data_IF_420551039212
#
_entry.id   IF_420551039212
#
_cell.length_a   1.000
_cell.length_b   1.000
_cell.length_c   1.000
_cell.angle_alpha   90.00
_cell.angle_beta   90.00
_cell.angle_gamma   90.00
#
_symmetry.space_group_name_H-M   'P 1'
#
loop_
_entity.id
_entity.type
_entity.pdbx_description
1 polymer ?
#
# COMPACT_ATOMS: atom_id res chain seq x y z
N UNK A 1 56.63 -22.10 83.72
CA UNK A 1 56.43 -21.47 82.28
C UNK A 1 55.16 -22.43 81.29
N UNK A 2 54.08 -21.84 81.77
CA UNK A 2 52.49 -22.28 81.03
C UNK A 2 51.47 -21.39 81.11
N UNK A 3 51.34 -21.00 80.41
CA UNK A 3 49.89 -19.73 80.14
C UNK A 3 48.59 -20.52 79.95
N UNK A 4 48.09 -19.54 81.02
CA UNK A 4 46.50 -19.95 81.02
C UNK A 4 46.13 -18.80 81.17
N UNK A 5 44.91 -18.35 80.12
CA UNK A 5 43.84 -17.81 80.36
C UNK A 5 43.19 -17.10 79.22
N UNK A 6 41.69 -17.35 79.29
CA UNK A 6 40.51 -17.00 78.63
C UNK A 6 39.93 -16.58 77.44
N UNK A 7 38.82 -17.51 77.13
CA UNK A 7 37.90 -17.05 76.31
C UNK A 7 37.32 -16.02 76.40
N UNK A 8 36.64 -14.76 75.20
CA UNK A 8 35.34 -15.82 74.71
C UNK A 8 34.86 -15.11 73.28
N UNK A 9 33.60 -15.89 73.00
CA UNK A 9 32.21 -15.56 72.43
C UNK A 9 32.13 -15.33 71.33
N UNK A 10 31.75 -16.10 70.34
CA UNK A 10 30.92 -15.72 69.33
C UNK A 10 30.16 -14.23 69.39
N UNK A 11 30.35 -13.61 68.28
CA UNK A 11 29.04 -12.24 67.70
C UNK A 11 28.53 -12.95 66.25
N UNK A 12 27.19 -12.78 66.30
CA UNK A 12 26.54 -12.89 65.45
C UNK A 12 25.70 -12.01 64.77
N UNK A 13 25.41 -11.30 63.60
CA UNK A 13 25.10 -9.64 63.46
C UNK A 13 25.74 -9.20 62.59
N UNK A 14 25.28 -8.70 61.44
CA UNK A 14 24.40 -8.45 60.53
C UNK A 14 24.75 -8.22 59.57
N UNK A 15 24.25 -8.88 58.47
CA UNK A 15 24.13 -8.44 56.85
C UNK A 15 23.63 -7.11 56.06
N UNK A 16 24.45 -5.96 56.09
CA UNK A 16 23.33 -4.82 55.57
C UNK A 16 23.09 -4.38 54.30
N UNK A 17 21.82 -4.98 53.81
CA UNK A 17 21.69 -4.22 52.27
C UNK A 17 21.80 -2.82 52.07
N UNK A 18 22.78 -2.89 50.77
CA UNK A 18 22.66 -1.35 50.82
C UNK A 18 21.93 -1.15 49.15
N UNK A 19 20.94 -0.37 49.48
CA UNK A 19 19.89 -0.06 48.76
C UNK A 19 20.50 1.56 47.82
N UNK A 20 20.28 1.13 46.36
CA UNK A 20 20.89 2.11 45.28
C UNK A 20 19.60 3.22 45.17
N UNK A 21 19.12 4.24 45.42
CA UNK A 21 17.99 5.00 45.13
C UNK A 21 19.18 5.39 43.41
N UNK A 22 18.16 5.31 42.36
CA UNK A 22 18.63 6.07 41.02
C UNK A 22 17.68 7.14 40.99
N UNK A 23 18.11 7.87 41.10
CA UNK A 23 17.45 9.21 41.09
C UNK A 23 17.00 9.72 39.60
N UNK A 24 16.08 9.51 38.68
CA UNK A 24 15.08 9.57 37.65
C UNK A 24 15.30 11.16 37.45
N UNK A 25 16.66 11.91 36.83
CA UNK A 25 16.27 13.19 35.87
C UNK A 25 15.41 13.39 34.67
N UNK A 26 14.27 13.90 35.21
CA UNK A 26 13.37 14.41 33.73
C UNK A 26 13.93 15.66 33.18
N UNK A 27 14.38 15.36 32.07
CA UNK A 27 14.93 16.29 31.15
C UNK A 27 13.72 16.51 30.24
N UNK A 28 12.97 17.95 30.63
CA UNK A 28 12.03 18.11 29.31
C UNK A 28 12.53 18.12 28.28
N UNK A 29 12.47 17.59 27.32
CA UNK A 29 12.75 17.63 25.89
C UNK A 29 11.90 18.55 25.36
N UNK A 30 12.61 19.54 24.57
CA UNK A 30 12.01 20.50 23.65
C UNK A 30 11.11 19.70 22.20
N UNK A 31 10.16 19.48 22.44
CA UNK A 31 9.03 19.12 21.44
C UNK A 31 9.26 20.89 20.20
N UNK A 32 10.70 20.42 18.67
CA UNK A 32 10.71 20.96 18.10
C UNK A 32 9.47 20.27 17.34
N UNK A 33 8.47 21.01 17.08
CA UNK A 33 7.29 20.71 16.13
C UNK A 33 8.24 20.72 14.67
N UNK A 34 8.94 19.65 13.81
CA UNK A 34 9.20 19.72 12.87
C UNK A 34 7.98 19.86 12.02
N UNK A 35 7.36 21.11 11.58
CA UNK A 35 6.28 20.82 10.58
C UNK A 35 7.01 19.96 9.22
N UNK A 36 6.13 18.58 9.58
CA UNK A 36 6.62 17.80 8.45
C UNK A 36 6.14 18.99 7.19
N UNK A 37 6.98 19.19 6.09
CA UNK A 37 6.82 20.10 5.07
C UNK A 37 5.50 19.02 4.10
N UNK A 38 4.77 19.11 4.09
CA UNK A 38 3.64 18.91 3.57
C UNK A 38 3.90 18.88 2.08
N UNK A 39 4.31 17.47 1.54
CA UNK A 39 4.76 17.48 0.05
C UNK A 39 3.31 17.21 -0.29
N UNK A 40 3.09 18.97 -0.69
CA UNK A 40 2.05 19.40 -2.33
C UNK A 40 1.96 18.00 -2.90
N UNK A 41 0.64 17.49 -2.50
CA UNK A 41 0.37 16.09 -3.65
C UNK A 41 0.34 17.05 -5.56
N UNK A 42 1.58 17.28 -5.57
CA UNK A 42 1.64 17.54 -7.44
C UNK A 42 1.87 16.45 -8.08
N UNK A 43 0.71 15.89 -8.44
CA UNK A 43 0.87 14.16 -8.85
C UNK A 43 -0.41 14.18 -10.34
N UNK A 44 0.08 13.91 -11.79
CA UNK A 44 -1.04 13.52 -12.44
C UNK A 44 -1.63 12.06 -12.17
N UNK A 45 -2.99 11.86 -12.33
CA UNK A 45 -3.14 10.24 -12.08
C UNK A 45 -4.37 10.20 -13.17
N UNK A 46 -4.56 8.67 -13.50
CA UNK A 46 -5.52 7.97 -13.84
C UNK A 46 -6.79 7.67 -13.00
N UNK A 47 -7.96 7.83 -12.91
CA UNK A 47 -8.92 7.39 -11.98
C UNK A 47 -9.74 6.50 -12.59
N UNK A 48 -10.13 4.95 -12.27
CA UNK A 48 -11.30 4.19 -12.71
C UNK A 48 -12.23 4.39 -11.48
N UNK A 49 -13.56 4.63 -12.42
CA UNK A 49 -14.55 4.44 -11.23
C UNK A 49 -14.91 2.84 -10.81
N UNK A 50 -15.87 2.89 -9.77
CA UNK A 50 -15.86 1.92 -8.70
C UNK A 50 -16.57 0.56 -9.33
N UNK A 51 -17.06 0.90 -10.55
CA UNK A 51 -17.70 -0.21 -11.57
C UNK A 51 -16.84 -1.02 -12.60
N UNK A 52 -15.68 0.09 -12.71
CA UNK A 52 -14.58 -0.52 -13.50
C UNK A 52 -14.79 -0.07 -15.02
N UNK A 53 -15.47 0.59 -15.21
CA UNK A 53 -15.96 0.79 -16.66
C UNK A 53 -15.89 2.48 -17.27
N UNK A 54 -15.13 3.55 -16.56
CA UNK A 54 -14.88 4.43 -16.79
C UNK A 54 -13.90 4.89 -16.59
N UNK A 55 -13.70 5.56 -17.05
CA UNK A 55 -11.87 6.31 -16.85
C UNK A 55 -11.98 7.46 -16.72
N UNK A 56 -11.29 8.31 -15.62
CA UNK A 56 -10.98 9.61 -15.32
C UNK A 56 -9.87 10.29 -15.31
N UNK A 57 -9.28 11.47 -15.53
CA UNK A 57 -7.57 11.97 -15.23
C UNK A 57 -8.26 12.83 -14.38
N UNK A 58 -7.09 13.16 -13.50
CA UNK A 58 -7.03 13.39 -11.37
C UNK A 58 -6.28 14.15 -11.65
N UNK A 59 -5.91 15.23 -10.79
CA UNK A 59 -4.73 15.72 -9.77
C UNK A 59 -4.95 15.68 -8.17
N UNK A 60 -3.97 15.46 -8.00
CA UNK A 60 -4.20 14.83 -6.32
C UNK A 60 -4.04 15.86 -5.59
N UNK A 61 -3.87 16.75 -5.99
CA UNK A 61 -3.78 18.30 -5.15
C UNK A 61 -5.49 18.67 -5.37
N UNK A 62 -5.71 18.68 -6.08
CA UNK A 62 -7.87 18.56 -6.58
C UNK A 62 -8.38 18.05 -6.89
N UNK A 63 -8.90 16.78 -5.86
CA UNK A 63 -9.72 15.79 -6.00
C UNK A 63 -11.02 15.95 -6.53
N UNK A 64 -11.55 17.23 -6.24
CA UNK A 64 -13.17 17.89 -6.33
C UNK A 64 -12.81 17.94 -7.88
N UNK A 65 -11.89 18.04 -8.88
CA UNK A 65 -11.61 18.78 -9.63
C UNK A 65 -11.34 17.12 -11.22
N UNK A 66 -11.78 16.45 -10.96
CA UNK A 66 -11.77 15.33 -12.26
C UNK A 66 -12.20 15.42 -13.31
N UNK A 67 -11.66 15.35 -14.87
CA UNK A 67 -11.76 15.04 -16.35
C UNK A 67 -12.73 13.47 -16.58
N UNK A 68 -13.63 13.36 -16.94
CA UNK A 68 -14.25 12.08 -17.28
C UNK A 68 -13.94 12.22 -18.59
N UNK A 69 -12.98 11.06 -18.66
CA UNK A 69 -12.69 10.48 -20.21
C UNK A 69 -13.62 9.79 -20.86
N UNK A 70 -14.36 8.77 -20.38
CA UNK A 70 -15.54 7.94 -20.50
C UNK A 70 -15.34 6.56 -20.11
N UNK A 71 -16.39 5.47 -20.77
CA UNK A 71 -16.29 4.48 -20.86
C UNK A 71 -14.74 3.72 -21.34
N UNK A 72 -13.90 2.75 -20.50
CA UNK A 72 -12.93 2.27 -21.08
C UNK A 72 -13.62 1.37 -22.19
N UNK A 73 -12.71 1.53 -23.33
CA UNK A 73 -12.97 0.95 -25.08
C UNK A 73 -11.68 -0.17 -25.36
N UNK A 74 -12.34 -1.08 -25.85
CA UNK A 74 -11.22 -2.28 -26.77
C UNK A 74 -11.06 -3.38 -25.52
N UNK A 75 -12.19 -3.46 -24.32
CA UNK A 75 -11.67 -4.66 -23.72
C UNK A 75 -11.95 -5.58 -24.62
N UNK A 76 -11.67 -6.91 -24.56
CA UNK A 76 -12.27 -8.09 -25.89
C UNK A 76 -11.98 -9.41 -24.69
N UNK A 77 -12.69 -10.45 -25.58
CA UNK A 77 -12.94 -11.90 -25.25
C UNK A 77 -14.49 -11.20 -24.48
N UNK A 78 -14.08 -12.16 -22.95
CA UNK A 78 -14.88 -11.92 -21.85
C UNK A 78 -14.51 -11.15 -20.78
N UNK A 79 -13.80 -10.13 -21.26
CA UNK A 79 -13.47 -8.62 -20.41
C UNK A 79 -14.58 -8.01 -20.22
N UNK A 80 -15.52 -7.26 -19.41
CA UNK A 80 -16.13 -6.17 -19.23
C UNK A 80 -16.17 -5.03 -18.72
N UNK A 81 -15.30 -5.04 -17.78
CA UNK A 81 -14.72 -3.63 -17.02
C UNK A 81 -13.45 -4.02 -16.43
N UNK A 82 -12.70 -3.23 -16.02
CA UNK A 82 -11.26 -3.29 -15.29
C UNK A 82 -11.44 -3.72 -14.21
N UNK A 83 -10.62 -4.51 -13.06
CA UNK A 83 -10.43 -4.68 -11.77
C UNK A 83 -9.70 -3.40 -10.83
N UNK A 84 -8.34 -3.57 -11.59
CA UNK A 84 -7.30 -2.17 -11.26
C UNK A 84 -6.91 -2.13 -12.33
N UNK A 85 -6.39 -0.89 -11.82
CA UNK A 85 -5.07 0.01 -13.22
C UNK A 85 -3.77 0.35 -12.40
N UNK A 86 -2.73 0.30 -13.10
CA UNK A 86 -1.37 0.99 -12.53
C UNK A 86 -0.43 2.09 -13.35
N UNK A 87 0.50 2.64 -13.61
CA UNK A 87 1.37 3.10 -14.36
C UNK A 87 2.79 2.58 -14.00
N UNK A 88 2.88 1.89 -15.36
CA UNK A 88 4.43 1.17 -15.32
C UNK A 88 5.76 1.89 -15.73
N UNK A 89 6.63 2.12 -14.70
CA UNK A 89 7.45 3.49 -14.74
C UNK A 89 8.44 2.53 -15.64
N UNK A 90 8.76 1.42 -16.15
CA UNK A 90 9.58 1.10 -16.92
C UNK A 90 9.51 1.09 -18.40
N UNK A 91 8.20 1.42 -18.70
CA UNK A 91 7.84 2.13 -19.97
C UNK A 91 6.64 3.10 -20.30
N UNK A 92 6.27 3.56 -19.08
CA UNK A 92 5.62 5.24 -18.94
C UNK A 92 4.32 5.17 -19.56
N UNK A 93 3.69 3.65 -18.99
CA UNK A 93 2.33 3.54 -20.01
C UNK A 93 1.63 2.79 -18.48
N UNK A 94 0.30 3.45 -18.40
CA UNK A 94 -0.75 2.76 -17.93
C UNK A 94 -1.09 1.45 -18.37
N UNK A 95 -1.68 0.39 -17.48
CA UNK A 95 -1.86 -0.84 -17.24
C UNK A 95 -3.58 -0.96 -16.59
N UNK A 96 -4.11 -1.73 -17.38
CA UNK A 96 -5.21 -2.46 -16.14
C UNK A 96 -5.55 -4.10 -16.50
N UNK A 97 -5.95 -4.30 -15.39
CA UNK A 97 -6.65 -5.84 -15.58
C UNK A 97 -8.20 -5.86 -15.94
N UNK A 98 -8.52 -6.77 -16.63
CA UNK A 98 -9.68 -7.07 -17.43
C UNK A 98 -10.65 -8.24 -15.83
N UNK A 99 -11.90 -8.16 -15.58
CA UNK A 99 -12.62 -8.85 -14.82
C UNK A 99 -12.54 -10.72 -15.58
N UNK A 100 -11.52 -10.68 -16.64
CA UNK A 100 -11.72 -12.45 -17.48
C UNK A 100 -10.07 -12.22 -17.76
N UNK A 101 -9.65 -11.72 -16.77
CA UNK A 101 -8.02 -11.62 -16.16
C UNK A 101 -7.28 -11.35 -18.16
N UNK A 102 -7.98 -10.08 -18.85
CA UNK A 102 -6.98 -9.73 -19.90
C UNK A 102 -6.37 -8.26 -19.17
N UNK A 103 -5.03 -8.28 -19.66
CA UNK A 103 -4.24 -7.14 -19.32
C UNK A 103 -3.85 -6.18 -20.49
N UNK A 104 -4.18 -5.26 -20.38
CA UNK A 104 -4.35 -4.38 -21.27
C UNK A 104 -3.53 -3.08 -20.82
N UNK A 105 -2.58 -2.14 -22.37
CA UNK A 105 -2.24 -0.88 -21.61
C UNK A 105 -3.29 -0.01 -21.94
N UNK A 106 -3.31 1.03 -21.34
CA UNK A 106 -4.75 1.78 -21.75
C UNK A 106 -3.93 3.82 -21.92
N UNK A 107 -4.85 3.86 -22.74
CA UNK A 107 -4.76 5.36 -23.01
C UNK A 107 -5.58 6.57 -22.17
N UNK A 108 -4.52 7.46 -21.40
CA UNK A 108 -5.01 8.17 -20.51
C UNK A 108 -5.79 9.17 -21.07
N UNK A 109 -5.11 9.80 -22.84
CA UNK A 109 -6.27 10.70 -23.01
C UNK A 109 -7.52 10.47 -24.01
N UNK A 110 -7.68 9.29 -23.84
CA UNK A 110 -8.87 8.89 -24.43
C UNK A 110 -9.74 7.27 -23.92
N UNK A 111 -9.19 6.93 -23.14
CA UNK A 111 -9.53 5.61 -22.68
C UNK A 111 -9.66 4.54 -23.48
N UNK A 112 -8.72 4.22 -24.65
CA UNK A 112 -8.20 3.21 -25.45
C UNK A 112 -8.03 2.04 -24.64
N UNK A 113 -8.26 1.37 -24.46
CA UNK A 113 -7.49 -0.06 -23.66
C UNK A 113 -7.00 -0.93 -25.25
N UNK A 114 -5.65 -1.24 -25.23
CA UNK A 114 -5.27 -2.59 -26.02
C UNK A 114 -4.82 -3.32 -25.02
N UNK A 115 -5.52 -4.99 -25.71
CA UNK A 115 -5.12 -6.11 -24.92
C UNK A 115 -3.60 -6.37 -25.28
N UNK A 116 -2.87 -6.65 -24.14
CA UNK A 116 -0.84 -7.30 -24.64
C UNK A 116 -0.74 -8.06 -23.86
N UNK A 117 -1.77 -8.73 -23.15
CA UNK A 117 -1.31 -10.03 -22.19
C UNK A 117 -2.33 -10.33 -21.46
N UNK A 118 -2.53 -12.20 -21.08
CA UNK A 118 -3.68 -12.47 -20.65
C UNK A 118 -3.07 -13.44 -19.24
N UNK A 119 -3.68 -13.39 -17.99
CA UNK A 119 -3.64 -13.53 -16.65
C UNK A 119 -3.88 -15.57 -17.41
N UNK A 120 -3.17 -16.48 -17.03
CA UNK A 120 -3.44 -18.18 -17.05
C UNK A 120 -4.09 -18.38 -15.84
N UNK A 121 -4.39 -17.89 -14.93
CA UNK A 121 -5.28 -18.21 -13.49
C UNK A 121 -6.43 -16.84 -13.27
N UNK A 122 -7.66 -17.71 -13.42
CA UNK A 122 -8.34 -16.73 -12.78
C UNK A 122 -8.59 -15.69 -11.38
N UNK A 123 -9.10 -14.92 -12.51
CA UNK A 123 -8.91 -14.19 -10.71
C UNK A 123 -10.26 -14.28 -9.99
N UNK A 124 -10.23 -14.47 -8.51
CA UNK A 124 -10.93 -15.20 -7.47
C UNK A 124 -11.33 -13.78 -6.65
N UNK A 125 -12.46 -13.48 -5.88
CA UNK A 125 -12.88 -12.53 -5.34
C UNK A 125 -14.05 -11.05 -6.10
N UNK A 126 -13.85 -10.50 -5.55
CA UNK A 126 -14.82 -9.23 -5.93
C UNK A 126 -13.98 -7.94 -6.03
N UNK A 127 -12.95 -7.64 -4.93
CA UNK A 127 -13.07 -6.48 -5.12
C UNK A 127 -11.37 -6.86 -5.53
N UNK A 128 -10.25 -5.84 -5.99
CA UNK A 128 -8.93 -6.22 -6.13
C UNK A 128 -7.89 -5.21 -6.27
N UNK A 129 -6.60 -5.24 -5.82
CA UNK A 129 -5.49 -4.27 -5.94
C UNK A 129 -4.69 -4.56 -6.80
N UNK A 130 -3.84 -3.68 -7.75
CA UNK A 130 -2.93 -3.77 -8.78
C UNK A 130 -2.03 -3.04 -9.02
N UNK A 131 -0.72 -3.56 -8.92
CA UNK A 131 0.35 -2.67 -9.01
C UNK A 131 1.84 -3.80 -9.73
N UNK A 132 2.57 -2.45 -10.54
CA UNK A 132 3.40 -2.59 -11.14
C UNK A 132 4.86 -2.88 -9.52
N UNK A 133 5.20 -3.88 -9.62
CA UNK A 133 6.79 -3.73 -8.72
C UNK A 133 7.77 -3.01 -9.76
N UNK A 134 8.31 -2.10 -9.24
CA UNK A 134 9.46 -1.12 -10.27
C UNK A 134 10.72 -1.93 -10.47
N UNK A 135 11.34 -2.78 -8.68
CA UNK A 135 12.22 -3.73 -9.31
C UNK A 135 12.29 -4.85 -9.81
N UNK A 136 11.24 -5.54 -9.58
CA UNK A 136 10.81 -7.02 -10.23
C UNK A 136 10.08 -6.60 -11.84
N UNK A 137 9.71 -5.66 -12.20
CA UNK A 137 9.02 -5.32 -13.38
C UNK A 137 7.83 -6.42 -13.82
N UNK A 138 6.98 -6.67 -12.44
CA UNK A 138 6.24 -7.41 -12.76
C UNK A 138 4.87 -6.91 -11.88
N UNK A 139 3.49 -7.28 -12.52
CA UNK A 139 2.33 -6.54 -11.72
C UNK A 139 1.68 -8.04 -10.82
N UNK A 140 1.57 -7.40 -9.90
CA UNK A 140 1.24 -7.62 -9.26
C UNK A 140 -0.45 -7.78 -8.64
N UNK A 141 -1.43 -9.04 -8.43
CA UNK A 141 -2.56 -8.99 -8.56
C UNK A 141 -3.13 -9.57 -7.20
N UNK A 142 -3.56 -8.90 -6.31
CA UNK A 142 -4.38 -9.34 -5.40
C UNK A 142 -5.89 -9.29 -4.86
N UNK A 143 -6.76 -10.28 -4.25
CA UNK A 143 -7.80 -9.84 -3.89
C UNK A 143 -8.38 -10.13 -2.51
N UNK A 144 -9.75 -9.74 -1.83
CA UNK A 144 -10.31 -9.07 -1.40
C UNK A 144 -10.68 -10.90 -0.28
N UNK A 145 -10.20 -12.44 -1.27
CA UNK A 145 -10.16 -13.74 -0.87
C UNK A 145 -8.65 -13.95 -0.49
N UNK A 146 -7.77 -13.33 -0.44
CA UNK A 146 -6.61 -13.79 -0.36
C UNK A 146 -5.93 -14.12 -1.52
N UNK A 147 -6.45 -14.00 -2.39
CA UNK A 147 -5.70 -14.47 -3.71
C UNK A 147 -4.20 -13.56 -3.88
N UNK A 148 -3.22 -14.36 -4.46
CA UNK A 148 -2.02 -13.43 -4.63
C UNK A 148 -1.12 -13.90 -5.46
N UNK A 149 -1.42 -13.43 -7.13
CA UNK A 149 -0.63 -13.60 -8.32
C UNK A 149 0.12 -12.46 -8.60
N UNK A 150 1.17 -12.94 -9.56
CA UNK A 150 2.66 -12.41 -9.90
C UNK A 150 1.99 -12.77 -11.31
N UNK A 151 2.47 -11.28 -12.39
CA UNK A 151 2.24 -11.38 -13.98
C UNK A 151 3.66 -11.13 -14.84
N UNK A 152 4.24 -11.52 -15.60
CA UNK A 152 5.26 -11.41 -16.26
C UNK A 152 4.60 -10.85 -18.01
N UNK A 153 4.30 -9.29 -17.69
CA UNK A 153 3.89 -8.70 -19.33
C UNK A 153 5.29 -8.42 -20.21
N UNK A 154 6.38 -9.03 -20.21
CA UNK A 154 7.11 -8.41 -20.90
C UNK A 154 7.55 -10.01 -22.24
N UNK A 155 6.77 -11.23 -21.45
CA UNK A 155 7.39 -12.67 -21.88
C UNK A 155 6.00 -12.99 -23.10
N UNK A 156 6.54 -13.35 -24.40
CA UNK A 156 5.81 -13.88 -25.55
C UNK A 156 4.64 -15.03 -24.91
N UNK A 157 5.36 -15.61 -23.86
CA UNK A 157 4.05 -16.64 -23.70
C UNK A 157 3.87 -16.23 -21.77
N UNK A 158 2.82 -15.27 -21.50
CA UNK A 158 2.69 -14.80 -20.17
C UNK A 158 2.49 -16.07 -19.38
N UNK A 159 3.16 -15.73 -18.35
CA UNK A 159 3.17 -16.87 -16.85
C UNK A 159 2.01 -15.76 -15.91
N UNK A 160 1.30 -16.16 -15.33
CA UNK A 160 0.81 -15.83 -14.16
C UNK A 160 1.73 -16.87 -12.79
N UNK A 161 2.19 -16.34 -12.01
CA UNK A 161 2.49 -17.59 -10.83
C UNK A 161 1.29 -16.97 -9.74
N UNK A 162 1.20 -18.22 -9.22
CA UNK A 162 0.12 -18.69 -8.05
C UNK A 162 1.26 -18.52 -6.65
N UNK A 163 1.39 -17.09 -5.99
CA UNK A 163 2.32 -17.02 -4.89
C UNK A 163 1.06 -17.25 -3.59
N UNK A 164 2.06 -17.66 -2.76
CA UNK A 164 1.61 -17.67 -1.15
C UNK A 164 0.28 -16.93 -0.62
N UNK A 165 -0.76 -17.33 -0.59
CA UNK A 165 -2.09 -16.61 0.02
C UNK A 165 -1.92 -15.41 0.65
N UNK A 166 -2.53 -14.46 1.11
CA UNK A 166 -2.85 -13.64 1.85
C UNK A 166 -2.66 -14.14 3.40
N UNK A 167 -2.56 -13.81 4.14
CA UNK A 167 -2.48 -14.13 5.61
C UNK A 167 -1.63 -13.16 6.81
N UNK A 168 -2.89 -13.54 8.20
CA UNK A 168 -2.08 -12.42 8.86
C UNK A 168 -1.89 -13.96 10.16
N UNK A 169 -0.22 -13.91 10.07
CA UNK A 169 -0.03 -14.86 11.08
C UNK A 169 -0.84 -16.45 10.83
N UNK A 170 -1.34 -17.33 11.30
CA UNK A 170 -2.02 -18.46 10.68
C UNK A 170 -3.58 -18.49 10.36
N UNK A 171 -3.55 -17.08 10.10
CA UNK A 171 -5.24 -16.86 9.14
C UNK A 171 -5.15 -16.63 8.55
N UNK A 172 -6.08 -16.45 7.28
CA UNK A 172 -6.54 -16.38 6.08
C UNK A 172 -6.32 -14.52 6.25
N UNK A 173 -5.98 -13.82 4.85
CA UNK A 173 -6.37 -12.54 5.22
C UNK A 173 -7.50 -12.46 4.35
N UNK A 174 -8.88 -11.97 4.70
CA UNK A 174 -10.00 -11.13 3.91
C UNK A 174 -10.48 -10.21 3.59
N UNK A 175 -10.07 -9.56 2.75
CA UNK A 175 -10.57 -8.14 2.66
C UNK A 175 -9.33 -7.42 2.29
N UNK A 176 -8.30 -7.77 1.67
CA UNK A 176 -7.11 -7.01 1.19
C UNK A 176 -7.49 -6.47 -0.23
N UNK A 177 -8.21 -5.00 -0.31
CA UNK A 177 -8.79 -4.67 -1.71
C UNK A 177 -7.77 -3.65 -2.53
N UNK A 178 -7.05 -3.23 -2.11
CA UNK A 178 -5.78 -2.19 -2.44
C UNK A 178 -4.55 -2.51 -1.97
N UNK A 179 -3.40 -2.38 -3.27
CA UNK A 179 -1.92 -2.58 -3.01
C UNK A 179 -1.51 -1.75 -3.47
N UNK A 180 -0.10 -0.99 -3.07
CA UNK A 180 0.91 -0.38 -3.52
C UNK A 180 2.53 -0.03 -3.24
N UNK A 181 3.59 -0.76 -4.14
CA UNK A 181 4.81 -0.91 -4.15
C UNK A 181 5.22 0.87 -3.90
N UNK A 182 6.36 0.77 -3.01
CA UNK A 182 6.99 2.03 -2.64
C UNK A 182 8.33 1.81 -4.06
N UNK A 183 8.68 3.04 -4.25
CA UNK A 183 10.13 3.13 -5.01
C UNK A 183 9.59 3.58 -6.16
N UNK A 184 8.79 3.55 -7.21
CA UNK A 184 8.44 3.66 -8.22
C UNK A 184 9.53 4.37 -9.22
N UNK A 185 10.68 3.45 -9.22
CA UNK A 185 11.60 4.51 -10.01
C UNK A 185 12.84 3.12 -11.16
N UNK A 186 12.93 3.54 -11.56
CA UNK A 186 14.25 2.48 -12.74
C UNK A 186 15.41 2.38 -12.22
N UNK A 187 15.82 2.41 -11.07
CA UNK A 187 16.88 2.16 -10.10
C UNK A 187 17.22 0.96 -9.95
N UNK A 188 18.69 0.33 -10.03
CA UNK A 188 18.78 -0.64 -9.64
C UNK A 188 19.23 -0.63 -7.80
N UNK A 189 19.45 0.40 -7.63
CA UNK A 189 19.71 0.84 -5.88
C UNK A 189 18.65 0.94 -5.36
N UNK A 190 17.53 0.54 -5.30
CA UNK A 190 16.17 0.46 -4.48
C UNK A 190 15.09 -0.54 -4.28
N UNK A 191 15.29 -0.58 -3.50
CA UNK A 191 14.29 -2.50 -3.03
C UNK A 191 12.58 -2.23 -2.77
N UNK A 192 11.75 -2.16 -3.16
CA UNK A 192 10.05 -2.29 -2.85
C UNK A 192 10.00 -2.49 -1.90
N UNK A 193 9.17 -2.36 -0.83
CA UNK A 193 8.15 -2.72 0.07
C UNK A 193 6.73 -2.85 -0.91
N UNK A 194 5.96 -3.84 -0.53
CA UNK A 194 4.23 -3.77 -0.92
C UNK A 194 3.34 -3.40 0.13
N UNK A 195 2.54 -2.75 0.45
CA UNK A 195 1.83 -1.80 1.28
C UNK A 195 0.38 -2.54 0.75
N UNK A 196 -0.58 -2.93 1.77
CA UNK A 196 -1.60 -3.47 1.29
C UNK A 196 -3.19 -2.95 2.33
N UNK A 197 -4.34 -2.07 1.57
CA UNK A 197 -5.02 -1.76 2.11
C UNK A 197 -6.31 -3.18 2.61
N UNK A 198 -6.35 -3.59 3.79
CA UNK A 198 -7.83 -4.07 4.04
C UNK A 198 -8.70 -3.03 4.49
N UNK A 199 -9.96 -3.47 4.14
CA UNK A 199 -10.90 -2.42 4.21
C UNK A 199 -12.12 -3.47 4.87
N UNK A 200 -11.86 -4.82 5.25
CA UNK A 200 -12.62 -5.10 6.73
C UNK A 200 -12.37 -5.18 7.92
N UNK A 201 -10.72 -4.89 7.86
CA UNK A 201 -10.43 -4.76 9.33
C UNK A 201 -9.87 -3.35 9.31
N UNK A 202 -9.88 -1.91 8.43
CA UNK A 202 -9.78 -0.74 8.33
C UNK A 202 -8.18 -0.51 8.56
N UNK A 203 -7.54 -1.41 7.66
CA UNK A 203 -5.93 -1.36 8.44
C UNK A 203 -4.96 -1.00 6.89
N UNK A 204 -3.85 -0.97 7.37
CA UNK A 204 -2.48 -0.28 6.39
C UNK A 204 -1.84 -1.71 6.64
N UNK A 205 -1.59 -2.80 6.23
CA UNK A 205 -0.42 -3.52 6.19
C UNK A 205 0.84 -3.84 5.39
N UNK A 206 2.10 -4.25 5.02
CA UNK A 206 3.28 -4.45 4.75
C UNK A 206 3.00 -5.96 3.99
N UNK A 207 3.50 -6.34 3.04
CA UNK A 207 4.19 -7.55 2.64
C UNK A 207 5.43 -7.73 2.22
N UNK A 208 6.52 -8.51 2.76
CA UNK A 208 7.97 -8.20 2.48
C UNK A 208 8.46 -9.62 3.29
N UNK A 209 8.73 -10.27 2.29
CA UNK A 209 8.80 -10.30 0.44
C UNK A 209 7.83 -10.74 -0.37
N UNK A 210 6.48 -10.04 -0.57
CA UNK A 210 5.65 -9.67 -1.05
C UNK A 210 5.28 -11.44 -2.03
N UNK A 211 6.04 -12.07 -2.33
CA UNK A 211 5.57 -13.09 -2.46
C UNK A 211 5.26 -14.80 -1.66
N UNK A 212 5.73 -13.96 -0.41
CA UNK A 212 5.26 -14.81 0.85
C UNK A 212 3.76 -14.94 1.09
N UNK A 213 3.07 -13.94 0.85
CA UNK A 213 1.84 -13.74 1.59
C UNK A 213 1.63 -13.07 2.25
N UNK A 214 2.05 -13.31 3.38
CA UNK A 214 2.39 -12.63 5.47
C UNK A 214 1.98 -11.36 5.17
N UNK A 215 0.85 -10.93 5.77
CA UNK A 215 0.82 -9.30 5.86
C UNK A 215 1.56 -8.82 7.28
N UNK A 216 2.16 -7.65 7.49
CA UNK A 216 2.63 -7.63 9.12
C UNK A 216 1.38 -6.44 9.32
N UNK A 217 1.41 -5.72 10.13
CA UNK A 217 0.08 -4.80 10.53
C UNK A 217 1.34 -3.17 10.65
N UNK A 218 0.91 -2.33 10.08
CA UNK A 218 1.58 -0.93 9.56
C UNK A 218 0.76 0.05 11.09
N UNK A 219 -0.93 -0.02 10.68
CA UNK A 219 -1.65 0.01 11.42
C UNK A 219 -3.08 0.69 11.10
N UNK A 220 -3.99 1.22 11.83
CA UNK A 220 -4.87 1.61 11.40
C UNK A 220 -5.33 2.44 10.53
N UNK A 221 -6.72 2.25 9.69
CA UNK A 221 -6.52 3.76 8.83
C UNK A 221 -7.16 4.73 9.65
N UNK A 222 -8.04 4.37 10.47
CA UNK A 222 -8.94 5.38 11.48
C UNK A 222 -9.99 6.13 10.62
N UNK A 223 -10.59 5.29 9.61
CA UNK A 223 -11.95 5.58 8.80
C UNK A 223 -11.95 4.38 8.33
N UNK A 224 -13.39 4.14 8.16
CA UNK A 224 -14.24 2.36 8.10
C UNK A 224 -14.52 2.98 6.94
N UNK A 225 -13.75 1.85 6.25
CA UNK A 225 -13.70 2.02 4.58
C UNK A 225 -14.18 0.28 4.21
N UNK A 226 -15.33 0.53 2.79
CA UNK A 226 -16.04 -0.62 2.55
C UNK A 226 -16.20 -0.40 0.80
N UNK A 227 -15.66 -2.04 0.19
CA UNK A 227 -15.72 -2.26 -0.86
C UNK A 227 -14.47 -1.98 -1.27
N UNK A 228 -14.57 -1.79 -3.02
CA UNK A 228 -13.28 -1.51 -3.51
C UNK A 228 -12.88 -0.30 -2.74
N UNK A 229 -11.19 -0.19 -3.00
CA UNK A 229 -10.48 0.93 -2.65
C UNK A 229 -9.05 0.74 -4.05
N UNK A 230 -8.81 2.65 -4.21
CA UNK A 230 -7.35 2.58 -4.52
C UNK A 230 -6.22 2.44 -4.18
N UNK A 231 -4.87 2.23 -4.10
CA UNK A 231 -4.04 2.61 -3.16
C UNK A 231 -2.48 2.97 -4.38
N UNK A 232 -1.80 3.94 -4.15
CA UNK A 232 -0.62 3.73 -5.02
C UNK A 232 0.10 5.06 -3.73
N UNK A 233 1.22 4.79 -4.84
CA UNK A 233 2.29 5.40 -3.62
C UNK A 233 2.90 6.75 -4.86
N UNK A 234 3.00 7.99 -4.38
CA UNK A 234 4.54 8.97 -5.23
C UNK A 234 5.68 8.35 -4.39
N UNK A 235 6.50 8.28 -5.51
CA UNK A 235 7.77 8.37 -5.13
C UNK A 235 8.36 9.48 -5.12
N UNK A 236 9.32 10.40 -4.28
CA UNK A 236 9.69 11.79 -4.54
C UNK A 236 11.71 10.96 -5.20
N UNK A 237 11.83 11.67 -6.26
CA UNK A 237 13.28 11.04 -6.84
C UNK A 237 14.62 11.86 -6.70
N UNK A 238 15.76 11.71 -6.25
CA UNK A 238 16.95 12.51 -6.47
C UNK A 238 17.90 11.86 -7.57
N UNK A 239 18.02 12.38 -8.50
CA UNK A 239 18.68 12.22 -9.54
C UNK A 239 18.57 10.34 -9.93
N UNK A 240 16.92 10.63 -9.91
CA UNK A 240 16.78 9.27 -10.85
C UNK A 240 16.38 7.81 -9.57
N UNK A 241 16.62 8.21 -8.54
CA UNK A 241 16.33 7.33 -7.07
C UNK A 241 15.54 7.51 -6.11
N UNK A 242 14.64 7.02 -6.04
CA UNK A 242 14.00 7.12 -4.71
C UNK A 242 14.60 7.27 -3.27
N UNK A 243 14.11 8.82 -3.01
CA UNK A 243 14.34 9.06 -1.73
C UNK A 243 13.37 9.27 -0.79
N UNK A 244 11.87 9.08 -1.46
CA UNK A 244 11.32 9.64 0.17
C UNK A 244 9.59 8.52 -0.72
N UNK A 245 8.83 8.76 -0.28
CA UNK A 245 7.10 8.11 -0.64
C UNK A 245 6.04 8.64 -0.02
N UNK A 246 5.01 8.81 -0.32
CA UNK A 246 4.04 9.16 0.15
C UNK A 246 2.64 8.49 -0.56
N UNK A 247 2.26 7.66 0.51
CA UNK A 247 0.66 6.98 -0.13
C UNK A 247 -0.50 7.96 -0.30
N UNK A 248 -1.37 7.59 -1.67
CA UNK A 248 -2.69 7.94 -1.45
C UNK A 248 -3.55 7.03 -1.50
N UNK A 249 -4.65 6.92 -1.17
CA UNK A 249 -5.50 5.83 -0.78
C UNK A 249 -7.15 6.81 -1.57
N UNK A 250 -7.77 6.08 -2.04
CA UNK A 250 -9.09 6.10 -2.71
C UNK A 250 -9.61 5.05 -1.89
N UNK A 251 -10.47 5.72 -0.53
CA UNK A 251 -11.31 5.02 0.24
C UNK A 251 -12.79 5.40 -0.02
N UNK A 252 -14.21 4.44 0.37
CA UNK A 252 -15.63 4.89 0.13
C UNK A 252 -15.91 4.43 1.66
N UNK A 253 -16.09 5.43 2.28
CA UNK A 253 -16.40 5.64 3.93
C UNK A 253 -17.59 4.86 3.95
N UNK A 254 -17.81 3.91 4.55
CA UNK A 254 -19.14 3.11 5.00
C UNK A 254 -20.65 4.24 4.86
N UNK A 255 -20.54 5.32 5.47
CA UNK A 255 -21.44 6.19 5.61
C UNK A 255 -21.69 7.18 4.52
N UNK A 256 -20.85 7.31 3.85
CA UNK A 256 -21.01 7.98 2.66
C UNK A 256 -21.93 7.00 1.32
N UNK A 257 -22.97 7.59 0.81
CA UNK A 257 -24.04 7.04 0.08
C UNK A 257 -23.64 7.02 -1.32
N UNK A 258 -22.46 8.45 -2.38
CA UNK A 258 -21.96 8.27 -3.45
C UNK A 258 -20.67 8.85 -3.81
N UNK A 259 -19.60 8.97 -2.62
CA UNK A 259 -18.34 9.76 -2.82
C UNK A 259 -17.56 9.32 -2.78
N UNK A 260 -16.48 8.90 -3.12
CA UNK A 260 -14.75 8.46 -2.79
C UNK A 260 -14.83 9.55 -2.32
N UNK A 261 -13.35 9.34 -1.23
CA UNK A 261 -12.24 9.83 -0.69
C UNK A 261 -10.81 10.07 -1.30
N UNK A 262 -10.15 10.95 -1.44
CA UNK A 262 -8.92 10.82 -1.62
C UNK A 262 -8.51 11.09 -0.26
N UNK A 263 -7.09 9.97 0.23
CA UNK A 263 -6.78 10.18 1.65
C UNK A 263 -4.95 10.59 0.94
N UNK A 264 -4.32 10.95 2.06
CA UNK A 264 -3.06 10.91 2.10
C UNK A 264 -2.88 9.86 3.52
N UNK A 265 -1.79 8.44 2.78
CA UNK A 265 -1.94 7.31 3.72
C UNK A 265 -0.18 8.49 4.71
N UNK A 266 -0.18 7.77 5.84
CA UNK A 266 0.98 7.81 6.31
C UNK A 266 1.54 6.08 6.59
N UNK A 267 2.55 6.13 5.78
CA UNK A 267 3.17 4.60 5.57
C UNK A 267 3.58 3.68 6.81
N UNK A 268 3.84 4.30 8.07
CA UNK A 268 4.50 3.44 9.11
C UNK A 268 3.38 3.15 9.86
N UNK A 269 2.38 4.11 10.15
CA UNK A 269 1.31 4.28 10.30
C UNK A 269 0.11 3.70 10.78
N UNK A 270 -0.23 3.64 9.26
CA UNK A 270 -1.58 3.67 8.81
C UNK A 270 -2.71 4.71 8.18
N UNK A 271 -2.50 5.51 9.29
CA UNK A 271 -2.90 7.04 9.14
C UNK A 271 -3.50 7.34 8.29
N UNK A 272 -4.57 7.59 7.59
CA UNK A 272 -5.17 8.01 6.73
C UNK A 272 -5.79 9.53 7.21
N UNK A 273 -4.92 10.72 6.33
CA UNK A 273 -5.53 12.09 6.25
C UNK A 273 -6.39 12.59 5.04
N UNK A 274 -7.34 12.97 5.39
CA UNK A 274 -8.39 13.15 4.05
C UNK A 274 -7.79 14.76 3.37
N UNK A 275 -7.62 14.27 1.88
CA UNK A 275 -7.35 15.18 1.03
C UNK A 275 -8.67 15.63 0.43
N UNK A 276 -9.20 15.17 -0.20
CA UNK A 276 -11.29 15.89 -0.66
C UNK A 276 -11.86 14.85 -0.99
N UNK A 277 -13.17 15.09 -1.86
CA UNK A 277 -13.91 14.20 -1.86
C UNK A 277 -13.83 14.13 -3.73
N UNK A 278 -14.19 13.16 -4.24
CA UNK A 278 -14.40 13.16 -5.46
C UNK A 278 -15.66 13.60 -6.23
N UNK A 279 -15.58 14.36 -7.08
CA UNK A 279 -17.58 14.64 -7.44
C UNK A 279 -17.98 13.38 -8.13
N UNK A 280 -17.08 12.41 -8.15
CA UNK A 280 -17.80 11.02 -8.96
C UNK A 280 -17.51 10.09 -8.59
N UNK A 281 -17.55 8.61 -8.70
CA UNK A 281 -17.39 7.43 -8.09
C UNK A 281 -15.32 7.22 -9.17
N UNK A 282 -15.10 6.69 -7.55
CA UNK A 282 -13.16 6.59 -8.05
C UNK A 282 -12.94 5.48 -7.17
N UNK A 283 -12.82 4.38 -7.47
CA UNK A 283 -12.16 3.05 -7.53
C UNK A 283 -10.68 2.87 -7.24
N UNK A 284 -10.63 3.25 -8.08
CA UNK A 284 -9.11 2.94 -7.98
C UNK A 284 -8.47 4.19 -8.57
N UNK A 285 -7.00 4.05 -8.41
CA UNK A 285 -5.85 5.00 -9.20
C UNK A 285 -4.50 4.73 -9.37
N UNK A 286 -4.11 5.53 -10.24
CA UNK A 286 -2.81 4.98 -11.20
C UNK A 286 -2.06 6.51 -11.22
N UNK A 287 -1.15 6.79 -10.79
CA UNK A 287 -0.35 7.78 -10.42
C UNK A 287 0.79 8.02 -11.52
N UNK A 288 1.02 9.06 -12.08
CA UNK A 288 1.59 9.20 -13.16
C UNK A 288 3.46 9.54 -12.35
N UNK A 289 4.50 8.56 -12.65
CA UNK A 289 5.01 9.36 -12.11
C UNK A 289 6.40 9.71 -13.33
N UNK A 290 7.20 10.94 -12.93
CA UNK A 290 7.78 11.65 -13.23
C UNK A 290 8.86 10.91 -14.67
#
# INVERSE_FOLDING_TARGET
MRTSHVQPRSRRRAAAAAAAAVALVATAGLVVSADAAVVEPSGKALGLAGDGKVLHRLNLDQPSRLTTLGPVKGLTGEDERLVGIDFRVQNGRYYGVGNAGGIYTVNSGNGQAVKVSQLSVALEGRDFGVDFNPAADRLRIVSDTGQNLRHDVNQPTPTTAVDTPLSYGDGAAQGVTAVAYTNNDTSAKTGTFLYDIDTSLDQLAVQVPANAGTLALAGPLGTNAVGVAGFDIVTVLDDGVAVDNVGFAVLRPARSNTSSVLYEIELQSGAATRVGNFPRSVGDIAIQVP
#
